data_IF_997797511518
#
_entry.id   IF_997797511518
#
_cell.length_a   1.000
_cell.length_b   1.000
_cell.length_c   1.000
_cell.angle_alpha   90.00
_cell.angle_beta   90.00
_cell.angle_gamma   90.00
#
_symmetry.space_group_name_H-M   'P 1'
#
loop_
_entity.id
_entity.type
_entity.pdbx_description
1 polymer ?
#
# COMPACT_ATOMS: atom_id res chain seq x y z
N UNK A 1 5.50 60.35 -14.56
CA UNK A 1 4.15 59.92 -13.71
C UNK A 1 5.40 58.87 -12.66
N UNK A 2 5.67 59.32 -11.57
CA UNK A 2 6.51 58.35 -10.05
C UNK A 2 5.08 58.06 -9.33
N UNK A 3 5.14 56.53 -8.94
CA UNK A 3 4.34 55.52 -9.11
C UNK A 3 4.76 55.65 -7.12
N UNK A 4 3.94 55.79 -6.38
CA UNK A 4 4.33 55.57 -4.55
C UNK A 4 5.02 54.29 -4.20
N UNK A 5 6.17 54.49 -4.22
CA UNK A 5 7.55 53.50 -3.03
C UNK A 5 6.62 52.55 -2.09
N UNK A 6 5.70 52.94 -1.60
CA UNK A 6 4.94 52.52 0.07
C UNK A 6 4.26 51.79 0.00
N UNK A 7 3.02 51.35 -1.15
CA UNK A 7 1.76 50.20 -1.78
C UNK A 7 3.06 49.09 -1.56
N UNK A 8 4.03 48.08 -1.90
CA UNK A 8 4.95 47.26 -1.80
C UNK A 8 4.78 46.70 -0.43
N UNK A 9 5.35 47.33 0.48
CA UNK A 9 5.54 46.77 2.04
C UNK A 9 4.69 46.28 2.41
N UNK A 10 3.01 47.14 2.43
CA UNK A 10 2.04 46.54 2.85
C UNK A 10 1.68 44.98 2.36
N UNK A 11 1.91 44.76 1.39
CA UNK A 11 1.52 43.43 0.41
C UNK A 11 2.07 42.21 1.04
N UNK A 12 3.55 43.03 1.58
CA UNK A 12 4.42 41.57 2.12
C UNK A 12 4.05 40.83 3.35
N UNK A 13 3.77 42.48 3.96
CA UNK A 13 3.19 42.43 5.64
C UNK A 13 1.36 41.36 5.65
N UNK A 14 0.55 41.50 4.83
CA UNK A 14 -0.40 40.54 4.85
C UNK A 14 -0.04 38.92 4.01
N UNK A 15 0.96 38.78 3.10
CA UNK A 15 1.03 37.20 2.71
C UNK A 15 1.93 36.43 4.02
N UNK A 16 2.44 37.67 5.05
CA UNK A 16 3.47 36.59 6.25
C UNK A 16 2.32 36.02 6.84
N UNK A 17 1.21 36.44 7.03
CA UNK A 17 -0.10 36.16 8.73
C UNK A 17 -0.75 34.98 8.14
N UNK A 18 -0.40 34.08 6.49
CA UNK A 18 -1.28 33.60 6.07
C UNK A 18 -0.46 31.88 6.09
N UNK A 19 0.97 31.89 6.54
CA UNK A 19 1.62 30.83 6.53
C UNK A 19 1.70 30.17 8.52
N UNK A 20 0.75 30.59 9.41
CA UNK A 20 0.64 29.66 10.23
C UNK A 20 -0.79 29.12 11.05
N UNK A 21 -1.09 28.66 9.90
CA UNK A 21 -2.53 27.85 10.17
C UNK A 21 -2.67 26.23 9.56
N UNK A 22 -1.99 26.03 9.98
CA UNK A 22 -1.66 24.46 9.81
C UNK A 22 -2.89 23.65 10.65
N UNK A 23 -4.15 23.26 10.43
CA UNK A 23 -5.29 22.53 11.91
C UNK A 23 -3.98 20.81 11.41
N UNK A 24 -3.54 20.74 12.87
CA UNK A 24 -3.24 19.13 12.78
C UNK A 24 -4.38 18.39 12.79
N UNK A 25 -4.34 17.79 11.32
CA UNK A 25 -5.80 16.77 11.26
C UNK A 25 -4.31 15.74 11.82
N UNK A 26 -4.76 15.15 13.03
CA UNK A 26 -4.27 13.94 13.68
C UNK A 26 -5.14 12.92 13.04
N UNK A 27 -4.48 12.28 12.03
CA UNK A 27 -4.90 10.62 11.06
C UNK A 27 -4.79 9.69 12.25
N UNK A 28 -5.37 9.44 13.60
CA UNK A 28 -5.52 8.21 13.98
C UNK A 28 -6.09 6.58 13.02
N UNK A 29 -5.10 6.77 12.64
CA UNK A 29 -4.83 4.61 12.09
C UNK A 29 -5.03 4.28 13.20
N UNK A 30 -6.48 4.40 13.42
CA UNK A 30 -7.05 2.65 14.32
C UNK A 30 -7.28 1.05 13.38
N UNK A 31 -5.54 0.89 13.47
CA UNK A 31 -5.53 -0.59 12.37
C UNK A 31 -6.02 -1.34 13.88
N UNK A 32 -7.03 -1.35 14.22
CA UNK A 32 -7.62 -2.43 15.25
C UNK A 32 -8.29 -3.53 14.41
N UNK A 33 -6.97 -4.46 14.40
CA UNK A 33 -7.32 -6.10 14.06
C UNK A 33 -7.98 -6.17 15.94
N UNK A 34 -9.54 -5.76 15.49
CA UNK A 34 -10.36 -6.19 16.50
C UNK A 34 -11.25 -7.04 16.16
N UNK A 35 -10.99 -8.49 15.70
CA UNK A 35 -11.85 -9.81 16.34
C UNK A 35 -12.72 -8.83 17.53
N UNK A 36 -13.97 -8.51 17.66
CA UNK A 36 -14.44 -8.13 18.54
C UNK A 36 -15.55 -9.20 18.78
N UNK A 37 -14.89 -9.89 19.62
CA UNK A 37 -15.48 -10.87 20.39
C UNK A 37 -17.07 -9.90 20.97
N UNK A 38 -17.92 -9.55 20.65
CA UNK A 38 -18.88 -9.65 21.00
C UNK A 38 -19.60 -10.39 22.70
N UNK A 39 -18.99 -11.11 22.77
CA UNK A 39 -19.36 -11.64 24.42
C UNK A 39 -18.33 -11.04 25.59
N UNK A 40 -17.82 -10.13 25.95
CA UNK A 40 -17.07 -9.87 27.21
C UNK A 40 -17.90 -8.42 27.06
N UNK A 41 -18.78 -8.35 27.39
CA UNK A 41 -19.63 -7.03 27.94
C UNK A 41 -20.88 -7.02 29.03
N UNK A 42 -20.96 -8.29 29.75
CA UNK A 42 -22.26 -7.80 30.46
C UNK A 42 -21.97 -8.72 31.56
N UNK A 43 -22.54 -8.28 32.52
CA UNK A 43 -22.24 -9.96 33.75
C UNK A 43 -20.76 -9.20 34.73
N UNK A 44 -20.61 -7.84 35.42
CA UNK A 44 -21.59 -8.37 36.55
C UNK A 44 -21.04 -9.04 37.64
N UNK A 45 -20.86 -8.59 38.65
CA UNK A 45 -20.72 -9.40 39.89
C UNK A 45 -22.01 -10.42 40.17
N UNK A 46 -21.98 -11.46 40.41
CA UNK A 46 -22.86 -12.64 41.17
C UNK A 46 -23.42 -13.10 40.51
N UNK A 47 -22.90 -14.54 40.68
CA UNK A 47 -23.80 -16.16 40.11
C UNK A 47 -23.12 -16.98 39.46
N UNK A 48 -22.76 -17.99 40.36
CA UNK A 48 -22.39 -19.52 39.80
C UNK A 48 -24.19 -19.89 39.46
N UNK A 49 -23.86 -19.92 37.61
CA UNK A 49 -24.95 -20.77 37.37
C UNK A 49 -24.33 -21.62 36.31
N UNK A 50 -23.81 -22.81 36.16
CA UNK A 50 -23.63 -24.17 35.57
C UNK A 50 -24.61 -24.12 33.96
N UNK A 51 -24.71 -23.71 33.11
CA UNK A 51 -25.35 -24.22 32.24
C UNK A 51 -24.48 -25.09 30.92
N UNK A 52 -24.28 -26.23 30.63
CA UNK A 52 -23.61 -27.23 29.97
C UNK A 52 -24.54 -27.00 29.04
N UNK A 53 -23.66 -26.44 27.72
CA UNK A 53 -23.80 -26.10 26.35
C UNK A 53 -23.06 -27.83 25.78
N UNK A 54 -24.21 -28.51 25.51
CA UNK A 54 -23.32 -29.42 24.35
C UNK A 54 -22.49 -29.00 23.23
N UNK A 55 -21.52 -29.31 23.49
CA UNK A 55 -20.13 -28.68 22.50
C UNK A 55 -20.33 -29.90 21.69
N UNK A 56 -21.25 -30.04 20.51
CA UNK A 56 -21.23 -30.52 19.63
C UNK A 56 -20.10 -30.65 19.01
N UNK A 57 -19.13 -31.48 18.60
CA UNK A 57 -17.63 -31.21 17.97
C UNK A 57 -18.45 -30.98 16.57
N UNK A 58 -18.19 -29.50 16.52
CA UNK A 58 -17.98 -29.06 15.16
C UNK A 58 -16.65 -29.55 15.19
N UNK A 59 -16.31 -30.67 14.53
CA UNK A 59 -14.76 -31.45 14.13
C UNK A 59 -15.12 -30.56 12.32
N UNK A 60 -15.19 -29.55 12.22
CA UNK A 60 -15.06 -29.07 11.20
C UNK A 60 -13.89 -27.82 10.80
N UNK A 61 -12.58 -29.07 11.64
CA UNK A 61 -11.29 -28.15 11.17
C UNK A 61 -11.18 -28.65 9.75
N UNK A 62 -11.25 -27.21 9.32
CA UNK A 62 -10.97 -27.00 7.53
C UNK A 62 -9.13 -27.38 7.90
N UNK A 63 -8.98 -28.09 7.67
CA UNK A 63 -7.83 -28.69 7.11
C UNK A 63 -7.75 -28.64 5.78
N UNK A 64 -8.35 -27.81 4.68
CA UNK A 64 -8.21 -27.05 3.46
C UNK A 64 -6.92 -26.92 3.20
N UNK A 65 -6.61 -28.39 2.38
CA UNK A 65 -4.72 -28.10 2.21
C UNK A 65 -4.50 -26.85 1.53
N UNK A 66 -3.04 -26.25 1.57
CA UNK A 66 -3.32 -25.08 1.11
C UNK A 66 -3.25 -24.69 -0.60
N UNK A 67 -4.33 -23.58 -0.72
CA UNK A 67 -4.44 -23.04 -2.30
C UNK A 67 -4.11 -21.65 -1.70
N UNK A 68 -2.96 -21.19 -2.70
CA UNK A 68 -2.60 -19.70 -3.03
C UNK A 68 -2.74 -19.62 -4.64
N UNK A 69 -2.64 -18.39 -4.66
CA UNK A 69 -2.93 -17.91 -6.06
C UNK A 69 -2.98 -18.65 -7.66
N UNK A 70 -4.32 -19.93 -6.69
CA UNK A 70 -4.27 -20.75 -7.67
C UNK A 70 -3.47 -22.06 -8.00
N UNK A 71 -2.33 -22.49 -7.28
CA UNK A 71 -1.91 -23.55 -6.95
C UNK A 71 -1.72 -24.07 -5.47
N UNK A 72 -1.82 -25.64 -5.84
CA UNK A 72 -1.87 -25.92 -4.28
C UNK A 72 -2.79 -27.27 -4.28
N UNK A 73 -2.28 -28.18 -3.31
CA UNK A 73 -3.04 -29.44 -3.23
C UNK A 73 -4.54 -29.29 -2.95
N UNK A 74 -4.97 -28.30 -2.18
CA UNK A 74 -6.39 -27.74 -1.51
C UNK A 74 -7.31 -27.11 -2.75
N UNK A 75 -6.52 -26.65 -3.99
CA UNK A 75 -7.20 -25.76 -4.96
C UNK A 75 -8.79 -26.96 -5.04
N UNK A 76 -8.48 -27.82 -5.35
CA UNK A 76 -9.75 -28.56 -6.11
C UNK A 76 -11.01 -29.05 -5.14
N UNK A 77 -10.18 -29.30 -3.66
CA UNK A 77 -10.98 -29.19 -2.55
C UNK A 77 -11.91 -27.91 -2.55
N UNK A 78 -11.60 -26.85 -2.63
CA UNK A 78 -11.95 -25.15 -2.82
C UNK A 78 -12.83 -24.95 -3.52
N UNK A 79 -13.00 -25.93 -4.52
CA UNK A 79 -13.26 -25.61 -5.55
C UNK A 79 -14.77 -26.42 -5.21
N UNK A 80 -14.76 -27.55 -5.10
CA UNK A 80 -16.02 -28.30 -4.47
C UNK A 80 -16.88 -28.56 -5.58
N UNK A 81 -16.29 -28.90 -7.03
CA UNK A 81 -16.65 -29.01 -8.04
C UNK A 81 -17.34 -28.34 -8.97
N UNK A 82 -17.34 -27.09 -8.63
CA UNK A 82 -17.68 -25.52 -9.18
C UNK A 82 -17.09 -25.03 -10.15
N UNK A 83 -17.03 -25.20 -11.27
CA UNK A 83 -16.13 -24.82 -12.55
C UNK A 83 -15.90 -23.86 -12.87
N UNK A 84 -16.91 -23.01 -12.20
CA UNK A 84 -16.83 -21.58 -12.44
C UNK A 84 -15.39 -20.93 -11.26
N UNK A 85 -15.52 -21.74 -9.98
CA UNK A 85 -14.32 -21.01 -9.22
C UNK A 85 -12.94 -22.10 -9.97
N UNK A 86 -13.46 -22.92 -10.81
CA UNK A 86 -11.69 -23.79 -10.96
C UNK A 86 -10.76 -22.77 -12.28
N UNK A 87 -11.86 -22.34 -13.07
CA UNK A 87 -11.98 -21.50 -13.86
C UNK A 87 -11.38 -20.25 -13.51
N UNK A 88 -11.29 -19.68 -12.12
CA UNK A 88 -10.96 -18.69 -11.61
C UNK A 88 -9.68 -18.92 -11.18
N UNK A 89 -9.35 -20.13 -10.43
CA UNK A 89 -7.84 -20.43 -9.82
C UNK A 89 -7.28 -20.90 -10.74
N UNK A 90 -7.30 -21.14 -12.25
CA UNK A 90 -6.37 -21.47 -13.46
C UNK A 90 -6.19 -19.92 -13.58
N UNK A 91 -6.70 -19.10 -14.30
CA UNK A 91 -6.33 -18.26 -14.59
C UNK A 91 -5.83 -16.96 -13.41
N UNK A 92 -5.51 -17.23 -12.25
CA UNK A 92 -4.64 -17.08 -11.43
C UNK A 92 -3.54 -17.77 -10.88
N UNK A 93 -3.42 -19.10 -11.38
CA UNK A 93 -2.27 -19.55 -11.52
C UNK A 93 -1.53 -19.27 -13.08
N UNK A 94 -1.76 -18.97 -13.72
CA UNK A 94 -1.08 -18.48 -14.70
C UNK A 94 -0.62 -17.15 -14.73
N UNK A 95 -1.04 -16.15 -13.95
CA UNK A 95 -0.58 -14.84 -13.38
C UNK A 95 0.23 -14.71 -11.98
N UNK A 96 0.02 -16.14 -11.48
CA UNK A 96 0.99 -16.03 -10.14
C UNK A 96 2.17 -15.72 -9.99
N UNK A 97 2.81 -15.69 -11.02
CA UNK A 97 4.29 -15.08 -10.54
C UNK A 97 4.03 -13.60 -11.42
N UNK A 98 3.36 -13.12 -12.05
CA UNK A 98 3.30 -11.55 -12.63
C UNK A 98 3.07 -11.24 -11.28
N UNK A 99 1.99 -11.28 -10.75
CA UNK A 99 1.09 -10.92 -9.42
C UNK A 99 2.41 -11.02 -8.20
N UNK A 100 3.54 -11.91 -8.05
CA UNK A 100 4.44 -12.36 -7.18
C UNK A 100 5.20 -10.96 -7.61
N UNK A 101 6.35 -11.06 -8.68
CA UNK A 101 6.88 -9.81 -9.33
C UNK A 101 6.54 -8.66 -8.82
N UNK A 102 5.54 -7.94 -9.08
CA UNK A 102 4.22 -6.75 -8.95
C UNK A 102 4.82 -6.49 -7.55
N UNK A 103 3.80 -7.30 -6.73
CA UNK A 103 3.80 -7.29 -4.91
C UNK A 103 5.07 -7.05 -4.53
N UNK A 104 6.45 -7.82 -4.93
CA UNK A 104 7.73 -7.21 -4.70
C UNK A 104 8.66 -6.02 -4.93
N UNK A 105 8.01 -5.97 -6.22
CA UNK A 105 8.69 -4.32 -7.20
C UNK A 105 8.02 -3.44 -5.88
N UNK A 106 6.90 -3.31 -5.95
CA UNK A 106 5.58 -2.51 -4.90
C UNK A 106 6.63 -2.39 -3.64
N UNK A 107 6.81 -3.37 -2.86
CA UNK A 107 7.25 -3.93 -1.84
C UNK A 107 8.55 -3.28 -1.59
N UNK A 108 9.36 -2.43 -2.71
CA UNK A 108 11.12 -2.30 -2.94
C UNK A 108 10.69 -0.98 -3.57
N UNK A 109 9.79 -0.43 -3.78
CA UNK A 109 9.33 0.93 -3.92
C UNK A 109 8.81 1.63 -2.72
N UNK A 110 8.38 0.82 -2.08
CA UNK A 110 7.78 1.23 -1.06
C UNK A 110 8.33 1.81 0.03
N UNK A 111 9.79 0.76 0.60
CA UNK A 111 10.79 0.64 1.55
C UNK A 111 12.08 0.97 1.25
N UNK A 112 12.42 1.04 0.46
CA UNK A 112 14.16 1.27 0.01
C UNK A 112 13.94 2.96 -0.62
N UNK A 113 13.55 3.44 -1.22
CA UNK A 113 13.89 5.09 -1.57
C UNK A 113 14.14 6.00 -0.55
N UNK A 114 13.74 6.19 0.66
CA UNK A 114 14.21 6.54 1.96
C UNK A 114 15.46 6.38 2.47
N UNK A 115 15.84 5.21 2.61
CA UNK A 115 17.06 4.00 2.69
C UNK A 115 18.35 4.75 1.99
N UNK A 116 18.00 4.63 0.65
CA UNK A 116 18.86 5.25 -0.62
C UNK A 116 19.75 6.78 -0.39
N UNK A 117 18.45 7.34 -0.38
CA UNK A 117 18.18 9.01 -0.38
C UNK A 117 19.88 9.19 1.24
N UNK A 118 19.58 8.86 2.03
CA UNK A 118 20.79 8.58 3.36
C UNK A 118 21.75 8.16 2.55
N UNK A 119 22.06 7.39 2.05
CA UNK A 119 23.32 7.27 0.66
C UNK A 119 23.63 8.44 -0.05
N UNK A 120 23.11 9.58 -0.24
CA UNK A 120 22.95 10.09 -1.51
C UNK A 120 22.97 9.53 -2.79
N UNK A 121 21.79 8.34 -2.85
CA UNK A 121 22.00 8.07 -4.07
C UNK A 121 20.20 7.86 -4.50
N UNK A 122 19.80 8.00 -5.74
CA UNK A 122 18.33 8.00 -5.65
C UNK A 122 18.30 6.75 -6.48
N UNK A 123 16.88 5.54 -6.15
CA UNK A 123 17.13 4.81 -6.74
C UNK A 123 15.66 4.90 -7.80
N UNK A 124 16.00 4.47 -8.95
CA UNK A 124 15.37 5.28 -10.62
C UNK A 124 14.78 3.82 -11.23
N UNK A 125 13.29 3.57 -11.10
CA UNK A 125 13.21 2.40 -11.83
C UNK A 125 13.08 2.05 -13.22
N UNK A 126 13.76 1.46 -13.68
CA UNK A 126 13.99 1.02 -15.32
C UNK A 126 12.69 0.40 -16.18
N UNK A 127 12.82 0.80 -17.82
CA UNK A 127 11.48 -0.10 -18.23
C UNK A 127 11.64 -1.30 -18.31
N UNK A 128 12.37 -2.20 -18.10
CA UNK A 128 12.72 -3.49 -17.82
C UNK A 128 12.31 -4.25 -16.03
N UNK A 129 11.81 -3.14 -15.57
CA UNK A 129 11.24 -3.35 -14.04
C UNK A 129 12.34 -3.31 -13.17
N UNK A 130 13.63 -3.23 -13.57
CA UNK A 130 14.67 -3.39 -12.33
C UNK A 130 15.52 -1.73 -12.30
N UNK A 131 15.90 -2.08 -10.82
CA UNK A 131 15.74 -0.74 -9.94
C UNK A 131 17.62 -0.73 -10.38
N UNK A 132 18.08 0.81 -10.75
CA UNK A 132 19.46 1.36 -10.44
C UNK A 132 19.49 2.62 -9.50
N UNK A 133 20.55 2.48 -9.21
CA UNK A 133 20.94 3.59 -8.06
C UNK A 133 21.82 5.06 -8.79
N UNK A 134 20.88 5.95 -9.09
CA UNK A 134 21.77 7.04 -9.90
C UNK A 134 22.26 7.93 -8.74
N UNK A 135 23.45 8.54 -9.10
CA UNK A 135 23.71 9.77 -7.76
C UNK A 135 23.04 11.32 -8.59
N UNK A 136 23.32 12.03 -7.28
CA UNK A 136 21.87 13.72 -7.91
C UNK A 136 21.98 14.27 -8.85
N UNK A 137 23.71 14.26 -9.60
CA UNK A 137 24.34 15.27 -10.28
C UNK A 137 23.66 14.61 -11.65
N UNK A 138 23.93 12.79 -12.19
CA UNK A 138 23.24 12.30 -12.88
C UNK A 138 21.75 12.68 -13.44
N UNK A 139 21.34 12.46 -11.84
CA UNK A 139 19.88 12.67 -12.06
C UNK A 139 19.18 14.03 -12.77
N UNK A 140 19.75 15.23 -12.33
CA UNK A 140 19.80 16.33 -12.99
C UNK A 140 20.09 16.60 -14.32
N UNK A 141 21.10 15.72 -14.99
CA UNK A 141 20.96 15.40 -16.63
C UNK A 141 19.59 14.73 -17.32
N UNK A 142 19.40 13.45 -16.44
CA UNK A 142 18.24 12.81 -17.01
C UNK A 142 16.98 13.31 -16.98
N UNK A 143 16.85 14.49 -15.79
CA UNK A 143 15.85 15.46 -15.83
C UNK A 143 15.75 16.56 -17.01
N UNK A 144 16.56 16.98 -17.14
CA UNK A 144 16.90 17.91 -18.09
C UNK A 144 16.58 17.16 -19.51
N UNK A 145 16.89 16.26 -19.98
CA UNK A 145 16.94 15.38 -21.30
C UNK A 145 14.91 14.78 -21.02
N UNK A 146 14.23 15.04 -20.03
CA UNK A 146 12.80 14.64 -19.95
C UNK A 146 13.25 13.12 -19.62
N UNK A 147 14.41 12.31 -19.59
CA UNK A 147 13.98 11.22 -19.47
C UNK A 147 13.48 10.51 -17.98
N UNK A 148 13.02 11.38 -17.12
CA UNK A 148 12.55 10.65 -16.17
C UNK A 148 10.82 11.25 -15.78
N UNK A 149 10.37 10.47 -15.67
CA UNK A 149 8.83 10.06 -15.49
C UNK A 149 8.70 9.88 -13.66
N UNK A 150 7.44 10.13 -13.56
CA UNK A 150 7.05 10.02 -12.42
C UNK A 150 6.16 8.99 -12.61
N UNK A 151 5.81 7.73 -11.93
CA UNK A 151 4.87 7.00 -11.59
C UNK A 151 4.39 6.68 -10.39
N UNK A 152 3.43 6.50 -10.10
CA UNK A 152 2.93 5.89 -8.68
C UNK A 152 2.46 4.88 -8.48
N UNK A 153 2.66 4.38 -7.43
CA UNK A 153 2.41 2.41 -7.73
C UNK A 153 1.28 2.17 -7.29
N UNK A 154 1.08 1.19 -7.85
CA UNK A 154 -0.44 0.45 -7.99
C UNK A 154 -0.35 -1.00 -7.19
N UNK A 155 -1.50 -0.67 -6.56
CA UNK A 155 -2.11 -2.07 -5.75
C UNK A 155 -3.09 -2.69 -6.49
N UNK A 156 -3.18 -4.38 -5.92
CA UNK A 156 -3.98 -5.02 -6.37
C UNK A 156 -4.15 -5.46 -7.64
N UNK A 157 -2.74 -5.72 -7.96
CA UNK A 157 -1.99 -5.90 -9.34
C UNK A 157 -2.05 -5.17 -10.63
N UNK A 158 -1.60 -3.74 -10.14
CA UNK A 158 -1.77 -3.31 -11.04
C UNK A 158 -3.13 -2.34 -11.72
N UNK A 159 -4.15 -2.40 -10.85
CA UNK A 159 -5.59 -2.07 -10.88
C UNK A 159 -5.60 -1.11 -10.21
N UNK A 160 -5.18 -0.17 -9.06
CA UNK A 160 -5.56 0.96 -8.46
C UNK A 160 -4.34 1.50 -8.07
N UNK A 161 -4.42 2.77 -8.39
CA UNK A 161 -3.14 3.95 -8.18
C UNK A 161 -3.08 4.17 -6.69
N UNK A 162 -2.03 3.67 -5.89
CA UNK A 162 -1.86 4.25 -4.67
C UNK A 162 -1.33 5.69 -4.56
N UNK A 163 -2.32 6.20 -3.72
CA UNK A 163 -2.36 8.25 -3.61
C UNK A 163 -1.81 8.40 -2.36
N UNK A 164 -1.52 7.17 -1.58
CA UNK A 164 -0.98 7.41 -0.10
C UNK A 164 1.09 7.29 -0.32
N UNK A 165 1.14 6.92 -1.50
CA UNK A 165 2.50 6.68 -1.40
C UNK A 165 3.34 7.27 -2.25
N UNK A 166 4.64 7.74 -2.17
CA UNK A 166 5.59 8.87 -2.77
C UNK A 166 5.59 8.14 -4.05
N UNK A 167 5.33 8.96 -5.67
CA UNK A 167 6.23 8.55 -6.41
C UNK A 167 6.96 7.97 -6.67
N UNK A 168 7.50 7.53 -7.44
CA UNK A 168 9.02 7.04 -7.86
C UNK A 168 8.97 7.20 -9.63
N UNK A 169 10.37 7.68 -9.64
CA UNK A 169 11.11 8.10 -10.60
C UNK A 169 11.36 6.68 -11.33
N UNK A 170 10.92 6.67 -12.43
CA UNK A 170 11.45 5.95 -13.99
C UNK A 170 11.69 6.59 -15.12
N UNK A 171 12.54 5.90 -15.61
CA UNK A 171 13.11 6.01 -16.36
C UNK A 171 12.46 6.16 -18.02
N UNK A 172 12.33 6.79 -18.91
CA UNK A 172 11.63 6.35 -20.02
C UNK A 172 12.94 6.68 -21.33
N UNK A 173 12.40 5.67 -21.74
CA UNK A 173 13.20 5.44 -23.52
C UNK A 173 12.68 6.30 -24.44
#
# INVERSE_FOLDING_TARGET
MSAPKNAVRLLWAILLLSLFNKPCLAYQSTSTKTTIDRRACLQGLIGFSVCGFPTSDANAVISSKACASGRGEGCDDLAEGNEFIRSLQEKSAVKADVYAKEARDAYYMKNYPDFFAVVGKIMVKKPDGSFILVEESELKALMQDNKISLEFPKAMGGKVTDLTQKPVMVLNE
#
